data_IF_232844679506
#
_entry.id   IF_232844679506
#
_cell.length_a   1.000
_cell.length_b   1.000
_cell.length_c   1.000
_cell.angle_alpha   90.00
_cell.angle_beta   90.00
_cell.angle_gamma   90.00
#
_symmetry.space_group_name_H-M   'P 1'
#
loop_
_entity.id
_entity.type
_entity.pdbx_description
1 polymer ?
#
# COMPACT_ATOMS: atom_id res chain seq x y z
N UNK A 1 -0.79 2.28 11.21
CA UNK A 1 -0.91 1.53 9.87
C UNK A 1 -2.25 0.99 9.68
N UNK A 2 -2.79 -0.11 10.60
CA UNK A 2 -3.86 -0.63 10.12
C UNK A 2 -5.68 0.21 10.67
N UNK A 3 -5.28 0.95 11.41
CA UNK A 3 -6.06 2.16 12.19
C UNK A 3 -5.96 3.53 11.86
N UNK A 4 -5.30 3.83 10.48
CA UNK A 4 -5.59 5.06 9.62
C UNK A 4 -6.28 4.94 8.87
N UNK A 5 -7.44 5.25 9.09
CA UNK A 5 -8.82 5.00 8.23
C UNK A 5 -8.73 5.41 6.75
N UNK A 6 -7.71 5.68 6.11
CA UNK A 6 -7.07 6.21 4.63
C UNK A 6 -6.33 5.07 3.87
N UNK A 7 -6.01 4.10 4.44
CA UNK A 7 -4.73 2.87 3.91
C UNK A 7 -6.24 1.89 2.95
N UNK A 8 -6.35 2.36 1.94
CA UNK A 8 -6.58 1.42 0.77
C UNK A 8 -5.72 0.30 -0.15
N UNK A 9 -4.54 0.86 0.18
CA UNK A 9 -3.71 -0.12 -0.57
C UNK A 9 -3.72 -1.31 0.99
N UNK A 10 -4.38 -2.00 0.51
CA UNK A 10 -3.80 -3.79 1.86
C UNK A 10 -3.26 -4.91 1.39
N UNK A 11 -2.87 -4.70 0.58
CA UNK A 11 -1.43 -5.67 -0.28
C UNK A 11 -0.47 -6.25 1.11
N UNK A 12 0.09 -5.44 2.09
CA UNK A 12 0.51 -5.76 3.36
C UNK A 12 0.22 -6.39 4.25
N UNK A 13 -1.51 -6.26 4.31
CA UNK A 13 -2.19 -6.88 5.83
C UNK A 13 -3.06 -7.64 5.57
N UNK A 14 -3.17 -8.32 4.10
CA UNK A 14 -4.28 -9.37 4.04
C UNK A 14 -3.11 -11.06 3.99
N UNK A 15 -4.38 -12.18 4.24
CA UNK A 15 -3.61 -13.10 4.30
C UNK A 15 -2.42 -13.55 2.99
N UNK A 16 -2.15 -14.67 3.03
CA UNK A 16 -0.90 -15.55 2.49
C UNK A 16 -1.77 -15.74 1.01
N UNK A 17 -2.87 -16.51 0.97
CA UNK A 17 -3.92 -16.18 -0.16
C UNK A 17 -4.17 -14.95 -1.02
N UNK A 18 -4.87 -14.08 -0.10
CA UNK A 18 -4.83 -12.96 -0.98
C UNK A 18 -4.09 -11.89 -1.39
N UNK A 19 -2.87 -12.14 -0.98
CA UNK A 19 -1.59 -11.80 -1.50
C UNK A 19 -1.37 -12.39 -2.58
N UNK A 20 -1.00 -13.75 -3.21
CA UNK A 20 -0.99 -14.27 -4.20
C UNK A 20 -1.72 -14.25 -5.60
N UNK A 21 -3.06 -14.05 -4.90
CA UNK A 21 -4.31 -14.13 -5.85
C UNK A 21 -4.70 -12.21 -5.99
N UNK A 22 -4.18 -11.15 -5.38
CA UNK A 22 -4.89 -9.96 -5.08
C UNK A 22 -6.34 -9.87 -5.22
N UNK A 23 -6.98 -10.98 -3.82
CA UNK A 23 -8.14 -10.86 -3.65
C UNK A 23 -8.77 -9.79 -3.34
N UNK A 24 -7.99 -9.32 -2.67
CA UNK A 24 -8.58 -7.86 -2.32
C UNK A 24 -9.36 -6.82 -2.67
N UNK A 25 -8.36 -6.69 -4.11
CA UNK A 25 -8.56 -5.87 -5.34
C UNK A 25 -10.08 -5.90 -6.06
N UNK A 26 -10.68 -7.34 -5.65
CA UNK A 26 -11.87 -7.48 -6.08
C UNK A 26 -13.22 -6.39 -6.24
N UNK A 27 -13.19 -5.86 -4.56
CA UNK A 27 -14.04 -4.80 -4.06
C UNK A 27 -13.56 -3.79 -4.63
N UNK A 28 -12.21 -3.78 -4.85
CA UNK A 28 -12.07 -1.99 -5.30
C UNK A 28 -12.62 -1.62 -7.04
N UNK A 29 -12.10 -2.50 -7.83
CA UNK A 29 -11.97 -2.87 -8.98
C UNK A 29 -13.68 -3.28 -9.20
N UNK A 30 -14.68 -3.27 -8.66
CA UNK A 30 -16.25 -3.69 -8.05
C UNK A 30 -17.35 -2.36 -8.46
N UNK A 31 -16.32 -1.51 -7.21
CA UNK A 31 -16.09 -0.22 -6.72
C UNK A 31 -16.23 1.21 -7.71
N UNK A 32 -15.01 0.73 -8.63
CA UNK A 32 -14.71 1.37 -9.78
C UNK A 32 -15.49 1.59 -10.61
N UNK A 33 -16.12 0.20 -11.38
CA UNK A 33 -17.00 -0.19 -12.10
C UNK A 33 -17.92 1.37 -11.84
N UNK A 34 -18.61 1.11 -11.02
CA UNK A 34 -19.73 2.01 -10.28
C UNK A 34 -19.54 3.51 -10.35
N UNK A 35 -18.58 4.00 -10.16
CA UNK A 35 -18.00 5.39 -8.98
C UNK A 35 -16.98 5.55 -10.07
N UNK A 36 -16.67 6.72 -10.68
CA UNK A 36 -15.38 7.31 -11.03
C UNK A 36 -14.09 7.19 -10.18
N UNK A 37 -13.11 6.78 -10.42
CA UNK A 37 -11.92 6.93 -8.36
C UNK A 37 -11.15 8.47 -8.99
N UNK A 38 -11.43 8.88 -7.75
CA UNK A 38 -11.04 10.30 -6.80
C UNK A 38 -9.55 9.76 -6.14
N UNK A 39 -8.57 10.40 -6.32
CA UNK A 39 -7.37 10.35 -5.10
C UNK A 39 -7.95 10.06 -3.62
N UNK A 40 -8.99 10.55 -3.27
CA UNK A 40 -9.25 10.50 -1.57
C UNK A 40 -9.77 8.85 -1.70
N UNK A 41 -9.86 7.90 -2.92
CA UNK A 41 -10.66 6.58 -3.02
C UNK A 41 -9.52 5.56 -2.81
N UNK A 42 -8.30 6.42 -3.95
CA UNK A 42 -6.96 5.15 -3.84
C UNK A 42 -6.14 5.54 -2.53
N UNK A 43 -6.76 6.32 -1.18
CA UNK A 43 -6.07 6.48 -0.45
C UNK A 43 -4.39 6.62 -0.37
N UNK A 44 -3.86 6.87 1.45
CA UNK A 44 -2.40 6.89 1.15
C UNK A 44 -1.95 5.87 1.00
N UNK A 45 -0.50 5.75 0.83
CA UNK A 45 0.41 4.28 0.91
C UNK A 45 0.79 3.85 2.35
N UNK A 46 1.29 2.56 2.58
CA UNK A 46 1.66 2.43 3.83
C UNK A 46 3.02 2.67 3.95
N UNK A 47 3.14 2.80 5.21
CA UNK A 47 4.82 3.37 5.79
C UNK A 47 5.88 3.02 5.12
N UNK A 48 5.81 1.39 4.75
CA UNK A 48 7.11 0.65 4.50
C UNK A 48 7.09 1.09 3.05
N UNK A 49 6.00 1.81 2.18
CA UNK A 49 6.32 1.83 0.86
C UNK A 49 6.82 3.87 0.72
N UNK A 50 6.45 4.39 1.70
CA UNK A 50 6.81 5.71 1.45
C UNK A 50 8.41 6.04 1.44
N UNK A 51 7.95 7.00 0.08
CA UNK A 51 9.49 7.39 -0.02
C UNK A 51 10.77 7.76 0.24
N UNK A 52 10.01 8.72 1.72
CA UNK A 52 11.14 8.66 3.39
C UNK A 52 11.02 7.48 3.98
N UNK A 53 10.88 6.54 3.78
CA UNK A 53 11.06 5.17 4.97
C UNK A 53 12.10 4.48 3.68
N UNK A 54 11.85 4.54 2.59
CA UNK A 54 12.52 3.68 1.49
C UNK A 54 14.29 4.41 1.44
N UNK A 55 14.13 5.97 1.49
CA UNK A 55 15.31 6.47 1.40
C UNK A 55 16.09 6.48 2.83
N UNK A 56 15.51 6.07 3.48
CA UNK A 56 16.71 6.03 4.99
C UNK A 56 17.02 4.71 5.00
N UNK A 57 16.16 3.64 4.66
CA UNK A 57 16.67 2.75 4.22
C UNK A 57 17.71 2.60 3.58
N UNK A 58 17.96 3.06 2.11
CA UNK A 58 18.95 3.07 0.96
C UNK A 58 20.44 4.09 1.39
N UNK A 59 19.62 4.84 2.45
CA UNK A 59 21.01 5.99 2.86
C UNK A 59 22.01 4.93 4.28
N UNK A 60 21.16 3.77 5.18
CA UNK A 60 21.89 3.36 6.15
C UNK A 60 22.44 2.50 5.27
N UNK A 61 21.73 1.35 4.56
CA UNK A 61 22.87 0.70 3.55
C UNK A 61 23.67 1.03 2.81
N UNK A 62 23.77 2.42 2.35
CA UNK A 62 25.14 3.14 1.67
C UNK A 62 26.49 3.21 2.78
N UNK A 63 25.56 3.83 3.97
CA UNK A 63 26.81 4.46 4.71
C UNK A 63 27.45 3.03 5.74
N UNK A 64 26.75 1.89 5.86
CA UNK A 64 26.96 0.43 6.27
C UNK A 64 28.30 0.00 4.99
N UNK A 65 27.71 0.35 4.23
CA UNK A 65 28.76 -0.25 2.73
C UNK A 65 30.34 0.43 2.42
N UNK A 66 30.19 2.09 3.35
CA UNK A 66 31.33 2.72 3.29
C UNK A 66 32.44 2.31 4.02
#
# INVERSE_FOLDING_TARGET
DLQDLGVRFLQPFVNLLSKSTYWWMNTFITAAHRRPIDLKVIGKLPIAMRALTNYLKLREAFEAQK
#
